data_IF_485435447239
#
_entry.id   IF_485435447239
#
_cell.length_a   1.000
_cell.length_b   1.000
_cell.length_c   1.000
_cell.angle_alpha   90.00
_cell.angle_beta   90.00
_cell.angle_gamma   90.00
#
_symmetry.space_group_name_H-M   'P 1'
#
loop_
_entity.id
_entity.type
_entity.pdbx_description
1 polymer ?
#
# COMPACT_ATOMS: atom_id res chain seq x y z
N UNK A 1 -3.56 -12.30 8.00
CA UNK A 1 -2.60 -11.27 7.17
C UNK A 1 -3.44 -9.76 6.54
N UNK A 2 -2.41 -8.64 6.95
CA UNK A 2 -3.23 -7.32 6.94
C UNK A 2 -2.30 -6.87 5.46
N UNK A 3 -3.44 -6.45 5.12
CA UNK A 3 -2.15 -5.72 3.58
C UNK A 3 -2.21 -3.95 3.67
N UNK A 4 -1.30 -3.66 3.44
CA UNK A 4 -1.00 -2.16 3.09
C UNK A 4 -0.88 -2.05 1.88
N UNK A 5 -0.80 -0.46 1.61
CA UNK A 5 0.04 0.28 0.37
C UNK A 5 0.19 1.70 0.43
N UNK A 6 1.06 1.60 -0.18
CA UNK A 6 1.32 3.51 -0.36
C UNK A 6 0.75 3.99 -2.04
N UNK A 7 0.07 4.76 -2.36
CA UNK A 7 -0.51 5.10 -2.99
C UNK A 7 0.46 6.67 -3.54
N UNK A 8 0.49 6.91 -4.99
CA UNK A 8 1.00 7.64 -6.04
C UNK A 8 1.21 7.44 -7.50
N UNK A 9 1.58 8.87 -7.48
CA UNK A 9 1.38 8.86 -9.04
C UNK A 9 2.49 10.20 -9.54
N UNK A 10 3.79 9.68 -10.19
CA UNK A 10 4.26 8.02 -10.69
C UNK A 10 4.88 8.11 -9.26
N UNK A 11 4.91 6.53 -9.16
CA UNK A 11 5.06 5.67 -7.79
C UNK A 11 5.98 4.73 -7.97
N UNK A 12 6.40 3.78 -8.95
CA UNK A 12 7.42 3.23 -10.17
C UNK A 12 8.96 3.17 -9.06
N UNK A 13 8.71 4.36 -8.52
CA UNK A 13 10.62 4.06 -7.81
C UNK A 13 10.20 4.46 -6.73
N UNK A 14 9.70 4.68 -5.86
CA UNK A 14 9.07 4.47 -4.25
C UNK A 14 9.64 2.86 -3.54
N UNK A 15 10.84 3.68 -2.56
CA UNK A 15 11.40 2.33 -2.12
C UNK A 15 10.51 1.88 -0.63
N UNK A 16 9.56 2.55 -0.25
CA UNK A 16 8.75 2.19 0.57
C UNK A 16 8.29 1.01 0.59
N UNK A 17 7.92 0.26 -0.31
CA UNK A 17 7.60 -1.24 -0.11
C UNK A 17 8.63 -2.21 0.04
N UNK A 18 10.29 -1.96 -0.19
CA UNK A 18 11.49 -2.66 -0.01
C UNK A 18 11.44 -2.51 1.71
N UNK A 19 11.43 -1.18 2.30
CA UNK A 19 11.77 -0.64 3.29
C UNK A 19 10.50 -1.51 4.62
N UNK A 20 9.07 -1.35 4.01
CA UNK A 20 8.17 -1.60 5.24
C UNK A 20 7.96 -3.34 4.76
N UNK A 21 8.13 -4.26 3.51
CA UNK A 21 8.66 -5.67 4.15
C UNK A 21 9.66 -5.99 4.75
N UNK A 22 10.82 -4.86 4.60
CA UNK A 22 12.31 -5.36 5.77
C UNK A 22 11.44 -5.67 6.76
N UNK A 23 11.32 -4.62 7.19
CA UNK A 23 10.81 -4.11 8.95
C UNK A 23 9.09 -4.94 8.94
N UNK A 24 8.53 -5.45 8.00
CA UNK A 24 7.53 -6.72 8.38
C UNK A 24 7.85 -7.85 8.72
N UNK A 25 9.14 -8.42 7.98
CA UNK A 25 9.76 -9.96 7.77
C UNK A 25 10.35 -9.61 9.18
N UNK A 26 11.30 -8.71 9.48
CA UNK A 26 12.39 -8.71 10.84
C UNK A 26 11.46 -8.48 12.34
N UNK A 27 10.08 -8.01 12.23
CA UNK A 27 9.11 -7.98 13.40
C UNK A 27 8.50 -9.48 13.28
N UNK A 28 8.22 -10.38 12.53
CA UNK A 28 7.46 -11.62 11.96
C UNK A 28 6.19 -10.71 12.15
N UNK A 29 5.78 -9.99 11.44
CA UNK A 29 4.77 -9.20 11.36
C UNK A 29 3.69 -9.77 10.32
N UNK A 30 2.32 -11.11 10.55
CA UNK A 30 1.67 -11.46 9.38
C UNK A 30 0.65 -10.80 8.77
N UNK A 31 1.67 -9.55 7.51
CA UNK A 31 1.13 -8.62 6.47
C UNK A 31 1.75 -8.69 5.43
N UNK A 32 1.31 -7.62 4.03
CA UNK A 32 2.06 -7.30 3.44
C UNK A 32 1.83 -5.79 2.77
N UNK A 33 3.11 -5.26 2.25
CA UNK A 33 2.96 -3.86 1.75
C UNK A 33 3.44 -3.99 0.68
N UNK A 34 2.55 -3.03 -0.44
CA UNK A 34 3.10 -2.70 -1.63
C UNK A 34 2.54 -1.39 -2.18
N UNK A 35 2.82 -0.93 -3.60
CA UNK A 35 2.21 -0.01 -4.09
C UNK A 35 1.83 -0.02 -5.06
N UNK A 36 0.79 1.38 -4.73
CA UNK A 36 -0.36 1.46 -5.88
C UNK A 36 -0.37 2.77 -6.55
N UNK A 37 -0.25 2.88 -8.08
CA UNK A 37 -0.39 4.02 -8.90
C UNK A 37 -1.99 4.12 -9.15
N UNK A 38 -2.21 5.53 -9.03
CA UNK A 38 -3.97 5.96 -8.76
C UNK A 38 -3.58 7.27 -9.51
N UNK A 39 -4.44 7.48 -10.49
CA UNK A 39 -4.87 9.13 -10.71
C UNK A 39 -5.74 9.81 -9.78
N UNK A 40 -5.58 11.08 -10.21
CA UNK A 40 -7.01 11.74 -9.32
C UNK A 40 -8.21 10.88 -8.89
N UNK A 41 -8.47 11.24 -9.99
CA UNK A 41 -9.99 10.44 -10.29
C UNK A 41 -10.01 8.95 -10.25
N UNK A 42 -9.53 8.00 -10.06
CA UNK A 42 -9.01 6.72 -9.82
C UNK A 42 -8.84 6.89 -8.19
N UNK A 43 -8.12 7.83 -7.44
CA UNK A 43 -8.33 7.84 -6.46
C UNK A 43 -9.62 8.24 -5.33
N UNK A 44 -10.16 9.13 -6.01
CA UNK A 44 -11.76 9.55 -5.15
C UNK A 44 -12.31 8.41 -5.27
N UNK A 45 -12.70 7.34 -6.78
CA UNK A 45 -13.72 6.09 -6.74
C UNK A 45 -13.08 5.07 -5.66
N UNK A 46 -11.66 4.41 -5.49
CA UNK A 46 -10.91 3.42 -5.13
C UNK A 46 -10.54 3.90 -3.15
N UNK A 47 -10.42 4.68 -3.28
CA UNK A 47 -10.05 4.97 -1.34
C UNK A 47 -11.26 5.26 -0.54
N UNK A 48 -12.81 4.95 -0.94
CA UNK A 48 -13.57 5.10 -0.30
C UNK A 48 -13.59 3.95 0.45
N UNK A 49 -13.35 2.73 -0.50
CA UNK A 49 -13.54 1.17 -0.53
C UNK A 49 -12.64 0.29 -0.19
N UNK A 50 -11.59 1.34 0.35
CA UNK A 50 -10.14 0.54 1.64
C UNK A 50 -10.83 0.81 2.74
N UNK A 51 -11.89 1.47 3.39
CA UNK A 51 -12.57 1.92 4.34
C UNK A 51 -13.94 1.04 5.27
N UNK A 52 -14.34 0.55 3.52
CA UNK A 52 -15.78 -0.14 3.91
C UNK A 52 -15.35 -1.35 4.20
N UNK A 53 -14.22 -2.00 3.92
CA UNK A 53 -14.12 -3.68 3.71
C UNK A 53 -13.49 -3.99 5.41
N UNK A 54 -14.12 -3.89 6.37
CA UNK A 54 -14.68 -4.39 8.04
C UNK A 54 -14.10 -5.86 7.59
#
# INVERSE_FOLDING_TARGET
MKNFAVIGNPISHSLSPEMHNAAILDLGIDADYTRKQLSIEQFDKEFPLFFEKK
#
